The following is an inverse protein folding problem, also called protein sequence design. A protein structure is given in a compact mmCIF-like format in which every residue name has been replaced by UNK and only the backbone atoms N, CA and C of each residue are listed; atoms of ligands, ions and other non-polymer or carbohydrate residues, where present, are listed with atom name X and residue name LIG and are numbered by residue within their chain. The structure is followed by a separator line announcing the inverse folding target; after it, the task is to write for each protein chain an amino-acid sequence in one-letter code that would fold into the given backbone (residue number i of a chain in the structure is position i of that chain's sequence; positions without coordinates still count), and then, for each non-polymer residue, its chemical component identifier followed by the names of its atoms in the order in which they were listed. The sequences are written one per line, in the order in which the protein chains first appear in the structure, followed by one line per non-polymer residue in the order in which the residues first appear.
data_IF_718382263237
#
_entry.id   IF_718382263237
#
_cell.length_a   1.000
_cell.length_b   1.000
_cell.length_c   1.000
_cell.angle_alpha   90.00
_cell.angle_beta   90.00
_cell.angle_gamma   90.00
#
_symmetry.space_group_name_H-M   'P 1'
#
loop_
_entity.id
_entity.type
_entity.pdbx_description
1 polymer ?
#
# COMPACT_ATOMS: atom_id res chain seq x y z
N UNK A 1 -15.16 -5.17 3.04
CA UNK A 1 -14.13 -3.99 3.35
C UNK A 1 -12.86 -4.73 4.00
N UNK A 2 -11.65 -4.46 3.16
CA UNK A 2 -10.77 -4.80 4.19
C UNK A 2 -10.65 -5.76 3.86
N UNK A 3 -11.31 -7.00 3.14
CA UNK A 3 -11.92 -8.68 3.02
C UNK A 3 -10.77 -9.17 3.70
N UNK A 4 -10.66 -10.09 4.63
CA UNK A 4 -9.23 -11.11 4.98
C UNK A 4 -9.92 -12.09 4.77
N UNK A 5 -9.15 -13.16 4.12
CA UNK A 5 -9.47 -15.11 4.40
C UNK A 5 -9.19 -15.45 5.75
N UNK A 6 -10.40 -15.91 6.19
CA UNK A 6 -10.60 -16.26 7.52
C UNK A 6 -10.90 -18.16 7.89
N UNK A 7 -10.36 -18.77 8.15
CA UNK A 7 -10.80 -20.63 8.01
C UNK A 7 -12.22 -20.64 8.52
N UNK A 8 -12.66 -19.55 9.54
CA UNK A 8 -13.82 -19.77 9.60
C UNK A 8 -15.38 -19.27 9.08
N UNK A 9 -14.74 -18.70 7.51
CA UNK A 9 -15.65 -18.34 7.02
C UNK A 9 -16.13 -19.51 6.08
N UNK A 10 -17.15 -19.92 6.25
CA UNK A 10 -17.86 -21.34 5.79
C UNK A 10 -17.61 -21.41 3.93
N UNK A 11 -17.78 -22.19 3.28
CA UNK A 11 -17.93 -22.34 1.97
C UNK A 11 -18.80 -21.91 1.34
N UNK A 12 -19.75 -21.83 2.28
CA UNK A 12 -21.49 -20.92 1.61
C UNK A 12 -21.47 -19.57 1.46
N UNK A 13 -20.38 -18.71 2.50
CA UNK A 13 -19.77 -17.37 2.25
C UNK A 13 -19.17 -16.97 0.72
N UNK A 14 -18.55 -18.13 0.60
CA UNK A 14 -17.48 -18.14 -0.79
C UNK A 14 -18.68 -17.39 -1.67
N UNK A 15 -19.62 -17.79 -2.13
CA UNK A 15 -20.41 -17.74 -2.85
C UNK A 15 -21.65 -16.30 -2.83
N UNK A 16 -21.88 -15.82 -1.49
CA UNK A 16 -22.49 -14.62 -1.55
C UNK A 16 -21.92 -13.17 -0.57
N UNK A 17 -20.43 -13.52 -0.76
CA UNK A 17 -19.67 -12.28 -0.34
C UNK A 17 -19.20 -11.60 -1.62
N UNK A 18 -18.91 -10.42 -1.94
CA UNK A 18 -17.78 -10.18 -2.34
C UNK A 18 -17.15 -8.84 -2.24
N UNK A 19 -15.78 -9.30 -2.05
CA UNK A 19 -14.60 -9.14 -0.99
C UNK A 19 -14.12 -7.78 -1.72
N UNK A 20 -13.86 -6.37 -0.95
CA UNK A 20 -13.09 -5.08 -1.34
C UNK A 20 -11.85 -5.59 -0.63
N UNK A 21 -10.55 -5.25 -1.53
CA UNK A 21 -9.39 -5.30 -0.94
C UNK A 21 -8.50 -4.40 -1.75
N UNK A 22 -7.98 -3.60 -1.45
CA UNK A 22 -6.73 -3.09 -2.41
C UNK A 22 -5.37 -3.58 -1.77
N UNK A 23 -5.02 -4.27 -1.20
CA UNK A 23 -4.02 -4.93 -0.61
C UNK A 23 -3.58 -5.91 -1.89
N UNK A 24 -2.75 -6.06 -2.38
CA UNK A 24 -2.02 -6.83 -3.44
C UNK A 24 -2.34 -8.32 -2.79
N UNK A 25 -1.11 -8.96 -2.02
CA UNK A 25 -1.25 -9.95 -1.49
C UNK A 25 -2.45 -10.58 -0.95
N UNK A 26 -3.18 -9.51 0.36
CA UNK A 26 -4.73 -9.87 0.13
C UNK A 26 -5.56 -10.49 -0.41
N UNK A 27 -5.75 -9.38 -1.20
CA UNK A 27 -6.16 -9.51 -2.90
C UNK A 27 -6.27 -11.15 -3.30
N UNK A 28 -5.00 -11.24 -3.57
CA UNK A 28 -4.90 -12.60 -4.08
C UNK A 28 -4.83 -13.75 -3.66
N UNK A 29 -5.06 -13.83 -2.01
CA UNK A 29 -5.34 -15.03 -1.19
C UNK A 29 -6.60 -15.32 -0.98
N UNK A 30 -7.49 -14.17 -0.88
CA UNK A 30 -8.52 -14.12 -1.50
C UNK A 30 -9.52 -14.59 -2.37
N UNK A 31 -8.90 -14.61 -3.61
CA UNK A 31 -8.99 -15.61 -4.76
C UNK A 31 -8.83 -16.39 -5.02
N UNK A 32 -7.74 -16.92 -4.32
CA UNK A 32 -7.36 -18.37 -4.18
C UNK A 32 -8.11 -18.83 -3.21
N UNK A 33 -8.46 -18.55 -2.38
CA UNK A 33 -9.61 -19.30 -1.13
C UNK A 33 -10.75 -19.26 -2.23
N UNK A 34 -10.94 -18.19 -2.91
CA UNK A 34 -12.28 -18.89 -4.57
C UNK A 34 -13.19 -17.66 -3.59
N UNK A 35 -13.18 -16.71 -3.36
CA UNK A 35 -13.71 -15.39 -3.12
C UNK A 35 -13.65 -14.49 -4.51
N UNK A 36 -14.94 -13.99 -4.58
CA UNK A 36 -15.23 -13.07 -5.63
C UNK A 36 -14.61 -11.77 -4.78
N UNK A 37 -13.89 -11.24 -5.39
CA UNK A 37 -12.72 -10.02 -5.04
C UNK A 37 -12.43 -8.93 -6.05
N UNK A 38 -12.59 -8.02 -5.70
CA UNK A 38 -12.27 -6.83 -6.30
C UNK A 38 -11.76 -5.48 -5.28
N UNK A 39 -10.94 -4.79 -6.42
CA UNK A 39 -10.49 -3.30 -5.46
C UNK A 39 -11.20 -2.29 -4.88
N UNK A 40 -12.29 -2.28 -5.37
CA UNK A 40 -13.55 -1.33 -5.41
C UNK A 40 -14.67 -1.93 -5.56
N UNK A 41 -15.45 -1.97 -4.46
CA UNK A 41 -17.03 -2.27 -4.51
C UNK A 41 -18.11 -0.97 -5.25
N UNK A 42 -18.82 -2.12 -5.66
CA UNK A 42 -19.52 -1.00 -6.61
C UNK A 42 -20.74 -1.53 -6.53
N UNK A 43 -22.37 -1.00 -6.72
CA UNK A 43 -23.34 -0.85 -6.32
C UNK A 43 -23.99 -1.02 -5.19
N UNK A 44 -25.10 -1.76 -4.99
CA UNK A 44 -25.92 -2.00 -3.24
C UNK A 44 -26.04 -3.47 -3.03
N UNK A 45 -26.22 -3.66 -1.75
CA UNK A 45 -25.77 -4.59 -0.45
C UNK A 45 -26.91 -4.99 0.20
N UNK A 46 -27.43 -5.91 1.11
CA UNK A 46 -28.24 -6.03 1.56
C UNK A 46 -27.58 -6.05 3.28
N UNK A 47 -26.59 -6.28 3.52
CA UNK A 47 -25.35 -6.17 4.47
C UNK A 47 -23.71 -5.89 4.15
N UNK A 48 -23.25 -5.32 4.57
CA UNK A 48 -22.22 -4.75 4.86
C UNK A 48 -20.97 -5.36 6.16
N UNK A 49 -19.94 -6.06 5.56
CA UNK A 49 -18.99 -6.21 6.83
C UNK A 49 -17.47 -5.16 6.47
N UNK A 50 -17.27 -4.19 7.61
CA UNK A 50 -15.88 -3.45 7.50
C UNK A 50 -14.97 -3.98 8.60
N UNK A 51 -14.16 -4.09 8.34
CA UNK A 51 -13.19 -4.84 9.09
C UNK A 51 -12.15 -3.40 9.41
N UNK A 52 -11.96 -3.13 10.97
CA UNK A 52 -11.32 -2.14 11.07
C UNK A 52 -9.72 -2.21 10.78
N UNK A 53 -9.16 -1.01 10.11
CA UNK A 53 -7.55 -0.77 10.37
C UNK A 53 -6.98 0.12 11.45
N UNK A 54 -5.59 -0.27 11.57
CA UNK A 54 -5.01 1.31 12.32
C UNK A 54 -5.18 3.10 12.16
N UNK A 55 -5.73 3.13 10.65
CA UNK A 55 -5.96 4.21 10.31
C UNK A 55 -6.77 4.97 10.48
N UNK A 56 -6.90 5.69 11.58
CA UNK A 56 -8.39 6.16 11.78
C UNK A 56 -9.63 6.53 10.45
N UNK A 57 -8.32 7.81 9.58
CA UNK A 57 -9.40 8.87 8.65
C UNK A 57 -10.10 7.16 7.83
N UNK A 58 -9.28 5.89 7.21
CA UNK A 58 -9.67 5.21 6.11
C UNK A 58 -11.21 4.65 6.91
N UNK A 59 -10.97 4.09 8.03
CA UNK A 59 -12.31 3.59 8.96
C UNK A 59 -13.59 4.46 8.76
N UNK A 60 -13.20 5.96 8.91
CA UNK A 60 -14.36 6.22 8.75
C UNK A 60 -14.96 6.68 7.00
N UNK A 61 -13.73 6.59 6.17
CA UNK A 61 -14.09 6.46 4.77
C UNK A 61 -15.00 5.61 4.32
N UNK A 62 -14.49 4.08 5.00
CA UNK A 62 -14.72 2.71 4.83
C UNK A 62 -16.35 2.73 5.71
N UNK A 63 -16.53 3.31 6.26
CA UNK A 63 -17.63 3.20 7.60
C UNK A 63 -18.72 4.19 6.19
N UNK A 64 -18.57 5.48 5.87
CA UNK A 64 -19.05 6.09 5.23
C UNK A 64 -19.59 5.49 3.45
N UNK A 65 -18.73 4.76 2.85
CA UNK A 65 -18.86 4.00 2.37
C UNK A 65 -19.57 3.28 1.97
N UNK A 66 -19.68 2.25 2.59
CA UNK A 66 -20.52 1.31 3.62
C UNK A 66 -21.66 1.34 3.59
N UNK A 67 -21.91 2.29 4.34
CA UNK A 67 -23.44 3.09 4.25
C UNK A 67 -24.25 3.41 3.23
N UNK A 68 -23.29 4.27 2.18
CA UNK A 68 -23.76 4.14 1.02
C UNK A 68 -23.95 3.24 -0.23
N UNK A 69 -23.31 2.68 0.15
CA UNK A 69 -23.50 1.13 -0.92
C UNK A 69 -24.62 0.44 0.10
N UNK A 70 -25.13 0.42 0.80
CA UNK A 70 -26.09 -0.75 1.34
C UNK A 70 -27.51 0.01 1.55
N UNK A 71 -28.48 -1.10 0.77
CA UNK A 71 -29.93 -1.04 0.97
C UNK A 71 -30.53 -0.55 1.95
N UNK A 72 -31.95 -0.27 1.91
CA UNK A 72 -32.44 0.75 3.21
C UNK A 72 -33.21 -0.40 3.79
N UNK A 73 -32.63 -0.46 5.56
CA UNK A 73 -32.78 -2.13 5.71
C UNK A 73 -31.63 -2.83 6.43
N UNK A 74 -30.64 -2.69 5.33
CA UNK A 74 -29.75 -3.35 5.57
C UNK A 74 -28.43 -2.86 6.75
N UNK A 75 -27.80 -4.34 7.00
CA UNK A 75 -27.16 -4.24 8.11
C UNK A 75 -25.48 -4.21 7.52
N UNK A 76 -24.71 -2.79 8.32
CA UNK A 76 -23.48 -3.25 8.58
C UNK A 76 -22.74 -3.10 9.52
N UNK A 77 -22.41 -4.43 9.66
CA UNK A 77 -21.48 -4.86 10.78
C UNK A 77 -19.57 -4.41 10.88
N UNK A 78 -19.94 -3.61 11.93
CA UNK A 78 -17.84 -3.56 11.60
C UNK A 78 -17.25 -4.06 13.06
N UNK A 79 -16.03 -4.61 12.89
CA UNK A 79 -15.37 -5.36 13.35
C UNK A 79 -13.89 -5.11 13.83
N UNK A 80 -13.16 -5.11 14.91
CA UNK A 80 -12.00 -5.06 14.72
C UNK A 80 -11.07 -5.34 16.06
N UNK A 81 -9.84 -5.05 16.21
CA UNK A 81 -9.14 -5.21 17.72
C UNK A 81 -9.20 -4.22 18.65
N UNK A 82 -9.45 -4.11 19.80
CA UNK A 82 -9.42 -2.93 20.77
C UNK A 82 -7.92 -2.60 20.36
N UNK A 83 -7.07 -2.85 20.30
CA UNK A 83 -5.66 -2.28 19.99
C UNK A 83 -5.21 -1.42 18.82
N UNK A 84 -6.22 -1.73 17.59
CA UNK A 84 -6.68 -0.82 16.54
C UNK A 84 -7.30 0.00 16.79
N UNK A 85 -8.21 0.68 18.24
CA UNK A 85 -9.11 1.70 18.13
C UNK A 85 -10.55 1.31 18.04
N UNK A 86 -10.89 0.03 18.12
CA UNK A 86 -12.35 -0.60 17.83
C UNK A 86 -13.56 0.29 18.24
N UNK A 87 -12.77 0.87 19.63
CA UNK A 87 -13.91 1.29 21.10
C UNK A 87 -13.92 2.87 20.65
N UNK A 88 -13.27 3.63 19.91
CA UNK A 88 -13.28 5.06 19.29
C UNK A 88 -13.93 4.56 18.47
N UNK A 89 -14.26 3.77 17.38
CA UNK A 89 -15.10 4.06 16.09
C UNK A 89 -15.86 3.59 16.62
N UNK A 90 -16.44 2.41 17.41
CA UNK A 90 -17.60 2.40 18.47
C UNK A 90 -18.57 3.30 18.37
N UNK A 91 -17.96 4.49 18.95
CA UNK A 91 -18.39 5.53 19.79
C UNK A 91 -18.78 6.22 18.61
N UNK A 92 -17.98 6.69 17.75
CA UNK A 92 -18.23 7.34 16.54
C UNK A 92 -19.50 6.98 15.69
N UNK A 93 -19.53 5.68 15.64
CA UNK A 93 -20.70 4.92 14.94
C UNK A 93 -21.77 5.54 15.68
N UNK A 94 -21.94 5.44 16.54
CA UNK A 94 -22.89 5.50 17.67
C UNK A 94 -23.36 7.08 17.31
N UNK A 95 -22.76 8.08 17.37
CA UNK A 95 -22.87 9.46 17.23
C UNK A 95 -23.69 9.98 15.96
N UNK A 96 -22.94 8.57 14.83
CA UNK A 96 -23.30 9.25 13.41
C UNK A 96 -24.72 8.78 13.10
N UNK A 97 -24.65 7.28 12.81
CA UNK A 97 -25.76 6.02 13.05
C UNK A 97 -26.39 6.13 13.60
N UNK A 98 -26.14 5.50 15.06
CA UNK A 98 -27.08 5.23 16.01
C UNK A 98 -26.25 3.58 15.51
N UNK A 99 -26.29 3.23 16.84
CA UNK A 99 -25.85 1.51 17.22
C UNK A 99 -27.28 0.70 17.23
N UNK A 100 -27.43 -0.31 16.31
CA UNK A 100 -28.30 -1.26 16.33
C UNK A 100 -27.83 -2.80 17.87
N UNK A 101 -26.57 -2.43 17.64
CA UNK A 101 -26.29 -3.70 18.74
C UNK A 101 -24.30 -3.46 18.63
N UNK A 102 -23.47 -3.68 19.97
CA UNK A 102 -22.02 -4.52 19.82
C UNK A 102 -21.79 -5.34 21.08
N UNK A 103 -20.90 -6.15 20.68
CA UNK A 103 -20.56 -7.01 21.18
C UNK A 103 -18.74 -6.62 21.64
N UNK A 104 -18.46 -6.82 22.49
CA UNK A 104 -17.12 -6.89 22.80
C UNK A 104 -16.84 -8.22 23.72
N UNK A 105 -15.47 -8.92 22.87
CA UNK A 105 -15.35 -10.33 23.23
C UNK A 105 -13.62 -10.35 22.52
N UNK A 106 -12.73 -11.26 23.63
CA UNK A 106 -11.37 -11.49 22.80
C UNK A 106 -10.66 -10.51 22.58
N UNK A 107 -10.47 -9.02 23.21
CA UNK A 107 -9.89 -8.12 22.65
C UNK A 107 -10.70 -7.34 21.92
N UNK A 108 -11.15 -7.68 21.02
CA UNK A 108 -12.49 -7.16 19.71
C UNK A 108 -14.02 -6.87 20.01
N UNK A 109 -14.02 -6.19 19.10
CA UNK A 109 -15.01 -5.50 19.23
C UNK A 109 -15.46 -5.34 17.82
N UNK A 110 -17.33 -5.50 18.42
CA UNK A 110 -17.96 -5.84 16.91
C UNK A 110 -19.09 -5.28 17.40
N UNK A 111 -19.46 -4.53 16.08
CA UNK A 111 -20.81 -3.11 16.68
C UNK A 111 -21.59 -3.16 14.90
N UNK A 112 -22.60 -2.64 14.90
CA UNK A 112 -23.71 -2.90 14.02
C UNK A 112 -24.55 -1.63 14.07
N UNK A 113 -25.19 -1.10 12.89
CA UNK A 113 -26.13 -0.43 12.33
C UNK A 113 -26.94 -1.26 10.93
N UNK A 114 -28.16 -0.29 11.45
CA UNK A 114 -29.50 -0.52 10.11
C UNK A 114 -29.90 0.82 9.82
N UNK A 115 -29.36 0.08 8.23
CA UNK A 115 -29.48 1.81 6.91
C UNK A 115 -30.67 1.97 7.07
N UNK A 116 -31.31 3.52 7.39
CA UNK A 116 -32.51 3.99 7.30
C UNK A 116 -32.78 4.40 5.86
N UNK A 117 -34.11 4.78 5.86
CA UNK A 117 -34.12 5.50 4.52
C UNK A 117 -34.07 6.80 4.01
N UNK A 118 -34.07 7.42 5.63
CA UNK A 118 -32.70 9.00 5.19
C UNK A 118 -32.05 8.74 4.62
N UNK A 119 -31.83 10.12 3.79
CA UNK A 119 -30.26 10.41 3.56
C UNK A 119 -28.75 9.99 4.51
N UNK A 120 -27.91 10.06 3.93
CA UNK A 120 -26.81 9.75 4.56
C UNK A 120 -26.17 10.41 5.71
N UNK A 121 -25.82 10.52 6.95
CA UNK A 121 -25.44 11.43 7.68
C UNK A 121 -24.27 12.43 6.97
N UNK A 122 -24.54 13.65 7.37
CA UNK A 122 -23.92 14.77 7.16
C UNK A 122 -21.87 14.24 6.88
N UNK A 123 -22.06 13.79 8.45
CA UNK A 123 -20.33 13.19 8.63
C UNK A 123 -19.76 12.37 7.33
N UNK A 124 -20.40 11.67 6.81
CA UNK A 124 -19.99 10.96 5.73
C UNK A 124 -19.78 11.53 4.75
N UNK A 125 -19.95 12.63 4.22
CA UNK A 125 -19.17 13.29 3.35
C UNK A 125 -18.23 14.29 3.75
N UNK A 126 -17.91 14.53 4.70
CA UNK A 126 -17.01 15.24 5.45
C UNK A 126 -15.68 13.81 5.46
N UNK A 127 -16.00 12.60 5.77
CA UNK A 127 -15.45 10.87 6.21
C UNK A 127 -15.24 11.19 4.79
N UNK A 128 -15.70 11.02 3.79
CA UNK A 128 -14.99 10.71 2.47
C UNK A 128 -13.97 11.84 1.87
N UNK A 129 -14.67 12.89 1.93
CA UNK A 129 -13.47 14.48 1.57
C UNK A 129 -12.02 14.30 2.01
N UNK A 130 -12.35 13.74 3.36
CA UNK A 130 -10.99 13.36 4.49
C UNK A 130 -10.19 12.55 4.12
N UNK A 131 -10.60 11.46 3.25
CA UNK A 131 -9.65 10.23 2.49
C UNK A 131 -9.50 10.58 1.14
N UNK A 132 -10.07 11.58 0.96
CA UNK A 132 -9.01 12.50 -0.83
C UNK A 132 -7.72 12.49 -0.56
N UNK A 133 -6.84 12.61 -1.56
CA UNK A 133 -5.74 13.50 -1.73
C UNK A 133 -5.32 14.30 -1.19
N UNK A 134 -4.40 14.45 -0.31
CA UNK A 134 -3.93 16.01 0.51
C UNK A 134 -2.56 16.55 -0.03
N UNK A 135 -2.12 17.39 -0.44
CA UNK A 135 -0.85 18.21 -0.43
C UNK A 135 0.30 17.25 0.63
N UNK A 136 1.05 17.01 0.28
CA UNK A 136 2.50 16.14 1.04
C UNK A 136 3.25 17.90 1.02
N UNK A 137 3.98 18.31 1.97
CA UNK A 137 4.51 19.67 2.35
C UNK A 137 5.93 19.46 1.63
N UNK A 138 6.34 20.09 1.08
CA UNK A 138 7.65 20.17 0.37
C UNK A 138 8.17 19.79 -0.75
N UNK A 139 6.82 18.80 -1.76
CA UNK A 139 7.20 18.07 -2.69
C UNK A 139 6.17 18.27 -4.05
N UNK A 140 5.56 18.59 -3.52
CA UNK A 140 4.36 19.79 -4.59
C UNK A 140 3.54 18.40 -5.21
N UNK A 141 3.62 17.20 -4.40
CA UNK A 141 2.38 16.16 -4.70
C UNK A 141 1.51 15.90 -3.92
N UNK A 142 0.79 15.33 -3.70
CA UNK A 142 -0.72 14.33 -3.66
C UNK A 142 -0.64 13.11 -2.56
N UNK A 143 -0.95 12.86 -1.09
CA UNK A 143 -1.00 11.58 -1.15
C UNK A 143 -2.34 11.30 -0.64
N UNK A 144 -3.18 10.48 0.18
CA UNK A 144 -4.13 10.25 0.98
C UNK A 144 -3.96 9.65 2.00
N UNK A 145 -4.67 9.86 3.37
CA UNK A 145 -4.67 9.31 4.32
C UNK A 145 -4.63 7.63 4.43
N UNK A 146 -3.42 6.95 5.38
CA UNK A 146 -3.51 5.30 5.20
C UNK A 146 -2.08 4.99 4.15
N UNK A 147 -1.96 5.71 3.11
CA UNK A 147 -1.06 5.75 2.09
C UNK A 147 0.40 5.85 3.20
N UNK A 148 1.54 5.05 2.74
CA UNK A 148 3.06 5.28 3.55
C UNK A 148 3.77 6.99 3.64
N UNK A 149 3.73 7.05 4.71
CA UNK A 149 4.41 8.53 4.51
C UNK A 149 3.27 10.23 4.00
N UNK A 150 2.01 9.96 4.15
CA UNK A 150 0.81 10.30 3.35
C UNK A 150 0.83 12.24 4.09
N UNK A 151 1.59 12.26 4.83
CA UNK A 151 1.51 13.67 5.60
C UNK A 151 3.14 14.33 5.39
N UNK A 152 3.99 13.85 5.25
CA UNK A 152 5.57 14.61 4.73
C UNK A 152 6.38 13.34 4.25
N UNK A 153 7.09 14.24 3.52
CA UNK A 153 8.01 13.38 2.40
C UNK A 153 9.00 12.21 3.33
N UNK A 154 9.03 10.95 2.97
CA UNK A 154 9.96 10.25 4.08
C UNK A 154 11.00 10.24 4.07
N UNK A 155 11.83 10.21 5.48
CA UNK A 155 13.52 10.88 5.40
C UNK A 155 14.45 9.37 4.17
N UNK A 156 13.72 8.47 3.99
CA UNK A 156 14.46 7.07 3.85
C UNK A 156 14.45 7.63 1.78
N UNK A 157 13.15 7.37 1.43
CA UNK A 157 13.18 7.86 0.10
C UNK A 157 14.17 9.15 -0.88
N UNK A 158 13.92 10.27 0.25
CA UNK A 158 14.84 11.16 0.22
C UNK A 158 16.28 11.00 0.14
N UNK A 159 16.87 10.23 1.31
CA UNK A 159 17.85 9.78 1.22
C UNK A 159 18.24 9.39 0.34
N UNK A 160 17.94 8.21 -0.14
CA UNK A 160 17.83 7.24 -1.89
C UNK A 160 17.90 8.16 -2.42
N UNK A 161 17.18 8.99 -3.06
CA UNK A 161 17.14 10.35 -3.96
C UNK A 161 18.64 10.94 -4.17
N UNK A 162 18.80 11.18 -2.79
CA UNK A 162 20.55 11.74 -2.94
C UNK A 162 21.12 10.91 -3.35
N UNK A 163 21.15 9.83 -3.02
CA UNK A 163 22.49 8.90 -3.74
C UNK A 163 22.41 8.56 -4.66
N UNK A 164 21.35 9.00 -5.70
CA UNK A 164 21.38 8.32 -6.98
C UNK A 164 22.28 8.66 -7.82
N UNK A 165 22.95 7.66 -8.44
CA UNK A 165 23.81 8.15 -9.69
C UNK A 165 23.28 9.47 -10.67
N UNK A 166 24.43 10.51 -10.76
CA UNK A 166 24.10 11.19 -11.64
C UNK A 166 23.83 11.18 -13.46
N UNK A 167 24.78 9.87 -13.74
CA UNK A 167 23.78 9.68 -15.14
C UNK A 167 22.74 8.71 -14.98
N UNK A 168 21.92 8.48 -14.00
CA UNK A 168 20.89 7.89 -14.28
C UNK A 168 20.23 7.46 -15.58
N UNK A 169 20.34 6.88 -16.12
CA UNK A 169 19.31 6.86 -17.79
C UNK A 169 18.39 5.32 -18.03
N UNK A 170 18.26 5.20 -19.06
CA UNK A 170 17.74 4.00 -19.59
C UNK A 170 16.47 3.92 -19.07
N UNK A 171 15.78 2.37 -18.64
CA UNK A 171 14.59 1.76 -18.16
C UNK A 171 15.24 1.55 -17.07
N UNK A 172 13.64 2.22 -16.36
CA UNK A 172 14.36 2.05 -14.78
C UNK A 172 12.53 1.36 -14.01
N UNK A 173 12.78 0.65 -12.84
CA UNK A 173 11.72 0.48 -11.68
C UNK A 173 11.49 0.91 -10.44
N UNK A 174 10.61 1.46 -9.76
CA UNK A 174 10.66 1.60 -8.59
C UNK A 174 9.85 0.57 -7.84
N UNK A 175 10.48 -0.34 -6.99
CA UNK A 175 9.67 -1.24 -6.02
C UNK A 175 9.17 -0.83 -4.79
N UNK A 176 7.66 -1.02 -4.52
CA UNK A 176 7.15 -0.46 -3.60
C UNK A 176 6.92 1.56 -3.55
N UNK A 177 6.37 1.72 -4.88
CA UNK A 177 6.32 3.10 -5.22
C UNK A 177 5.78 4.20 -4.37
N UNK A 178 4.60 3.80 -3.77
CA UNK A 178 3.81 4.38 -2.81
C UNK A 178 2.93 4.84 -3.43
N UNK A 179 2.84 6.60 -3.31
CA UNK A 179 2.34 7.78 -3.97
C UNK A 179 3.22 8.11 -5.27
N UNK A 180 4.34 7.47 -5.27
CA UNK A 180 5.09 8.21 -6.49
C UNK A 180 6.06 8.75 -6.37
N UNK A 181 6.56 9.15 -5.03
CA UNK A 181 7.75 10.18 -4.97
C UNK A 181 8.79 10.25 -6.08
N UNK A 182 9.45 8.68 -4.93
CA UNK A 182 10.71 8.73 -6.05
C UNK A 182 10.70 8.55 -7.44
N UNK A 183 9.95 8.11 -7.98
CA UNK A 183 9.39 7.95 -9.22
C UNK A 183 9.35 9.05 -10.14
N UNK A 184 8.47 10.12 -9.93
CA UNK A 184 8.05 11.87 -9.91
C UNK A 184 9.46 12.73 -10.20
N UNK A 185 10.20 12.46 -9.09
CA UNK A 185 11.51 13.33 -8.37
C UNK A 185 12.38 12.44 -9.34
N UNK A 186 12.54 11.29 -10.46
CA UNK A 186 13.88 10.49 -10.90
C UNK A 186 13.57 11.57 -12.35
N UNK A 187 12.00 11.18 -12.94
CA UNK A 187 11.73 11.81 -13.77
C UNK A 187 11.87 13.37 -14.06
N UNK A 188 11.93 14.21 -12.90
CA UNK A 188 12.10 15.25 -13.14
C UNK A 188 13.74 15.60 -13.07
N UNK A 189 14.33 14.70 -12.76
CA UNK A 189 16.21 14.92 -12.11
C UNK A 189 16.40 14.29 -13.52
N UNK A 190 16.34 13.48 -14.06
CA UNK A 190 17.34 12.69 -15.03
C UNK A 190 16.47 12.40 -16.52
N UNK A 191 16.79 13.87 -16.99
CA UNK A 191 15.95 13.38 -18.22
C UNK A 191 16.43 11.94 -19.48
N UNK A 192 17.56 11.77 -19.12
CA UNK A 192 18.02 10.13 -19.76
C UNK A 192 16.93 8.82 -19.41
N UNK A 193 16.20 9.01 -18.45
CA UNK A 193 15.73 8.06 -18.08
C UNK A 193 14.59 7.65 -19.19
N UNK A 194 14.33 6.84 -20.26
CA UNK A 194 12.98 6.38 -20.85
C UNK A 194 11.94 6.04 -20.75
N UNK A 195 11.78 5.12 -19.66
CA UNK A 195 10.60 4.54 -18.60
C UNK A 195 11.05 4.18 -18.00
N UNK A 196 9.59 4.31 -16.92
CA UNK A 196 9.44 3.69 -15.13
C UNK A 196 8.10 2.53 -15.18
N UNK A 197 9.12 1.72 -14.91
CA UNK A 197 7.52 1.14 -14.01
C UNK A 197 7.34 1.22 -12.71
N UNK A 198 6.36 1.58 -12.44
CA UNK A 198 5.91 1.47 -10.56
C UNK A 198 5.56 0.15 -9.97
N UNK A 199 5.75 -0.30 -9.47
CA UNK A 199 5.12 -1.23 -8.51
C UNK A 199 4.59 -1.65 -7.54
N UNK A 200 3.68 -1.18 -7.08
CA UNK A 200 2.74 -0.87 -5.65
C UNK A 200 1.57 -1.86 -5.29
N UNK A 201 2.06 -2.44 -4.13
CA UNK A 201 1.12 -3.45 -3.13
C UNK A 201 -0.53 -3.07 -3.30
N UNK A 202 -0.40 -1.51 -2.70
CA UNK A 202 -2.06 -0.63 -2.38
C UNK A 202 -2.24 0.07 -3.36
N UNK A 203 -3.49 -0.48 -3.78
CA UNK A 203 -4.05 0.21 -4.88
C UNK A 203 -4.45 0.88 -4.80
N UNK A 204 -4.83 2.11 -3.65
CA UNK A 204 -4.76 3.48 -3.41
C UNK A 204 -3.83 4.55 -3.56
N UNK A 205 -2.63 3.73 -3.07
CA UNK A 205 -1.53 4.36 -3.11
C UNK A 205 -0.79 4.41 -4.60
N UNK A 206 -0.78 3.39 -5.44
CA UNK A 206 -0.48 3.56 -6.91
C UNK A 206 -1.77 4.31 -7.97
N UNK A 207 -2.64 4.52 -7.07
CA UNK A 207 -4.11 5.27 -8.01
C UNK A 207 -3.42 7.57 -7.46
N UNK A 208 -2.40 7.67 -6.39
CA UNK A 208 -1.92 8.09 -5.87
C UNK A 208 -0.59 8.97 -7.05
N UNK A 209 0.12 7.64 -7.15
CA UNK A 209 1.29 8.03 -7.72
C UNK A 209 0.66 8.23 -9.11
N UNK A 210 -0.29 7.33 -9.80
CA UNK A 210 -1.09 8.24 -11.43
C UNK A 210 -1.17 9.83 -11.38
N UNK A 211 -1.80 9.80 -10.23
CA UNK A 211 -2.32 11.56 -10.00
C UNK A 211 -0.81 12.28 -10.07
N UNK A 212 -0.15 11.97 -9.31
CA UNK A 212 0.97 12.65 -8.85
C UNK A 212 2.20 12.73 -10.32
N UNK A 213 2.06 11.34 -11.13
CA UNK A 213 2.67 11.62 -12.37
C UNK A 213 1.93 12.15 -13.51
N UNK A 214 1.19 12.90 -13.37
CA UNK A 214 0.44 13.80 -14.03
C UNK A 214 0.42 13.06 -15.56
N UNK A 215 0.10 11.78 -15.80
CA UNK A 215 0.10 11.03 -16.84
C UNK A 215 1.20 11.03 -18.02
N UNK A 216 2.47 10.95 -17.22
CA UNK A 216 3.49 10.76 -17.91
C UNK A 216 3.55 9.37 -19.12
N UNK A 217 3.99 9.86 -20.21
CA UNK A 217 4.13 8.56 -20.92
C UNK A 217 4.94 7.56 -20.74
N UNK A 218 6.27 8.21 -20.01
CA UNK A 218 6.96 7.55 -19.02
C UNK A 218 6.79 6.35 -18.20
N UNK A 219 5.54 6.59 -17.66
CA UNK A 219 5.20 5.75 -16.62
C UNK A 219 4.33 4.90 -16.67
N UNK A 220 4.93 3.88 -16.66
CA UNK A 220 3.76 2.45 -16.06
C UNK A 220 3.42 2.09 -14.73
N UNK A 221 2.27 1.57 -14.34
CA UNK A 221 2.03 1.41 -13.24
C UNK A 221 1.26 -0.05 -12.95
N UNK A 222 1.47 -0.71 -11.93
CA UNK A 222 1.77 -2.23 -11.34
C UNK A 222 1.06 -2.38 -10.23
N UNK A 223 0.11 -2.56 -9.94
CA UNK A 223 -0.74 -2.82 -8.91
C UNK A 223 -0.23 -4.39 -8.64
N UNK A 224 0.84 -4.52 -7.62
CA UNK A 224 1.58 -6.01 -7.75
C UNK A 224 2.45 -6.31 -6.52
N UNK A 225 1.91 -7.34 -6.07
CA UNK A 225 2.71 -7.59 -4.58
C UNK A 225 3.99 -8.06 -5.49
N UNK A 226 4.99 -7.15 -4.99
CA UNK A 226 6.90 -7.46 -5.62
C UNK A 226 7.08 -8.83 -4.41
N UNK A 227 7.43 -8.90 -3.54
CA UNK A 227 7.55 -9.94 -2.88
C UNK A 227 6.91 -11.31 -3.26
N UNK A 228 6.20 -11.63 -3.92
CA UNK A 228 5.71 -13.10 -5.15
C UNK A 228 6.50 -13.04 -6.24
N UNK A 229 7.19 -11.98 -6.54
CA UNK A 229 8.10 -11.56 -7.61
C UNK A 229 7.36 -10.97 -8.87
N UNK A 230 7.86 -10.57 -9.90
CA UNK A 230 7.70 -9.60 -11.10
C UNK A 230 7.76 -10.16 -12.03
N UNK A 231 6.76 -9.41 -13.22
CA UNK A 231 6.52 -10.24 -14.38
C UNK A 231 7.82 -10.46 -15.40
N UNK A 232 7.24 -11.50 -16.21
CA UNK A 232 8.51 -11.27 -17.53
C UNK A 232 8.39 -10.43 -17.75
N UNK A 233 9.77 -9.21 -17.90
CA UNK A 233 10.20 -8.43 -18.74
C UNK A 233 11.23 -7.77 -19.32
N UNK A 234 11.42 -6.82 -19.83
CA UNK A 234 12.97 -6.77 -20.47
C UNK A 234 13.64 -6.06 -19.16
N UNK A 235 15.01 -6.48 -18.90
CA UNK A 235 15.78 -6.34 -17.67
C UNK A 235 15.93 -4.84 -17.71
N UNK A 236 16.03 -4.20 -16.61
CA UNK A 236 16.08 -3.20 -16.02
C UNK A 236 17.44 -2.72 -15.87
N UNK A 237 17.68 -1.61 -16.80
CA UNK A 237 18.90 -0.34 -16.24
C UNK A 237 19.36 -0.10 -14.81
N UNK A 238 18.00 0.23 -14.02
CA UNK A 238 18.31 0.57 -12.69
C UNK A 238 17.55 0.15 -12.40
N UNK A 239 17.34 0.15 -10.62
CA UNK A 239 15.89 -0.25 -9.73
C UNK A 239 15.97 0.72 -8.53
N UNK A 240 15.20 1.48 -8.31
CA UNK A 240 15.37 1.83 -6.78
C UNK A 240 14.04 0.87 -5.93
N UNK A 241 14.31 1.21 -4.83
CA UNK A 241 13.74 0.66 -3.67
C UNK A 241 13.50 1.23 -2.12
N UNK A 242 12.33 1.78 -1.76
CA UNK A 242 12.14 1.97 -0.08
C UNK A 242 11.17 0.86 0.19
N UNK A 243 11.61 -0.32 0.34
CA UNK A 243 10.53 -1.67 0.65
C UNK A 243 10.04 -1.30 1.96
N UNK A 244 8.66 -1.75 2.55
CA UNK A 244 7.63 -2.09 3.48
C UNK A 244 8.82 -2.52 4.53
N UNK A 245 9.07 -2.16 5.75
CA UNK A 245 9.53 -3.01 6.65
C UNK A 245 8.56 -3.54 7.76
N UNK A 246 7.49 -3.61 7.65
CA UNK A 246 6.90 -4.28 8.81
C UNK A 246 5.37 -4.87 8.06
N UNK A 247 4.80 -6.01 8.38
CA UNK A 247 3.67 -6.68 7.96
C UNK A 247 2.83 -6.64 9.01
N UNK A 248 1.65 -5.26 9.61
CA UNK A 248 1.05 -5.45 10.97
C UNK A 248 1.91 -4.76 11.98
N UNK A 249 2.25 -5.61 13.06
CA UNK A 249 2.87 -4.89 14.29
C UNK A 249 4.55 -5.19 14.15
N UNK A 250 5.03 -6.18 13.27
CA UNK A 250 6.27 -6.64 13.67
C UNK A 250 7.19 -6.65 12.40
N UNK A 251 8.62 -6.22 12.36
CA UNK A 251 8.98 -5.98 11.88
C UNK A 251 9.20 -7.71 10.81
N UNK A 252 9.10 -8.04 9.30
CA UNK A 252 8.80 -8.88 8.98
C UNK A 252 10.53 -8.85 7.95
N UNK A 253 11.50 -9.31 8.09
CA UNK A 253 12.72 -9.59 7.00
C UNK A 253 12.23 -10.12 5.81
N UNK A 254 11.41 -11.02 5.82
CA UNK A 254 11.20 -11.55 4.39
C UNK A 254 10.74 -10.96 3.52
N UNK A 255 10.10 -9.82 3.68
CA UNK A 255 9.23 -8.96 2.48
C UNK A 255 10.24 -8.33 1.87
N UNK A 256 11.63 -7.70 2.51
CA UNK A 256 12.59 -7.08 2.18
C UNK A 256 13.47 -7.96 1.63
N UNK A 257 13.26 -9.03 1.88
CA UNK A 257 14.50 -10.52 0.99
C UNK A 257 13.67 -10.86 -0.50
N UNK A 258 12.31 -10.48 -0.05
CA UNK A 258 11.46 -10.46 -1.69
C UNK A 258 11.79 -9.69 -2.66
N UNK A 259 11.48 -8.43 -2.07
CA UNK A 259 11.95 -7.47 -2.69
C UNK A 259 13.73 -7.36 -3.36
N UNK A 260 14.47 -7.66 -3.02
CA UNK A 260 16.13 -7.91 -3.03
C UNK A 260 15.74 -8.90 -4.21
N UNK A 261 15.27 -9.88 -3.99
CA UNK A 261 14.83 -11.16 -5.46
C UNK A 261 14.73 -10.69 -6.61
N UNK A 262 13.59 -10.30 -6.28
CA UNK A 262 12.54 -9.49 -7.41
C UNK A 262 13.45 -8.22 -8.02
N UNK A 263 14.36 -7.50 -7.26
CA UNK A 263 15.37 -6.56 -8.02
C UNK A 263 16.23 -7.59 -8.75
N UNK A 264 16.57 -8.69 -8.42
CA UNK A 264 18.52 -9.36 -8.30
C UNK A 264 17.69 -10.18 -10.22
N UNK A 265 16.43 -10.54 -10.19
CA UNK A 265 16.41 -11.30 -10.91
C UNK A 265 15.40 -10.63 -12.59
N UNK A 266 15.06 -9.20 -11.70
CA UNK A 266 14.93 -8.44 -13.29
C UNK A 266 15.58 -7.21 -13.34
N UNK A 267 16.99 -7.39 -12.73
CA UNK A 267 18.10 -6.33 -13.61
C UNK A 267 19.11 -6.77 -14.44
N UNK A 268 19.31 -6.09 -15.56
CA UNK A 268 20.40 -6.36 -16.20
C UNK A 268 21.98 -6.82 -15.72
N UNK A 269 22.82 -7.31 -16.29
CA UNK A 269 24.29 -7.67 -16.07
C UNK A 269 24.75 -6.20 -15.29
N UNK A 270 24.81 -5.13 -15.93
CA UNK A 270 25.45 -4.02 -15.48
C UNK A 270 24.09 -3.48 -14.89
N UNK A 271 23.21 -3.44 -15.01
CA UNK A 271 22.21 -2.30 -13.98
C UNK A 271 22.31 -2.03 -12.45
N UNK A 272 22.23 -1.28 -11.99
CA UNK A 272 22.27 -0.85 -10.69
C UNK A 272 21.27 -0.61 -9.85
N UNK A 273 21.17 -1.71 -8.33
CA UNK A 273 20.01 -1.91 -7.84
C UNK A 273 20.25 -0.87 -6.37
N UNK A 274 19.52 0.56 -6.51
CA UNK A 274 19.51 1.13 -5.49
C UNK A 274 18.55 0.83 -4.06
N UNK A 275 18.93 0.57 -2.94
CA UNK A 275 17.92 0.71 -2.18
C UNK A 275 18.40 1.40 -0.75
N UNK A 276 17.17 1.85 -0.38
CA UNK A 276 17.26 2.07 1.55
C UNK A 276 16.60 1.53 2.23
N UNK A 277 16.98 1.28 3.34
CA UNK A 277 16.53 0.45 4.29
C UNK A 277 16.75 0.49 6.26
N UNK A 278 15.79 0.65 6.33
CA UNK A 278 16.14 1.13 8.28
C UNK A 278 17.57 0.03 9.32
N UNK A 279 18.47 0.88 9.58
CA UNK A 279 19.31 0.74 9.96
C UNK A 279 19.71 -0.34 11.02
N UNK A 280 18.33 -0.99 11.12
CA UNK A 280 18.41 -1.83 12.10
C UNK A 280 17.49 -3.33 11.01
N UNK A 281 17.90 -3.49 9.93
CA UNK A 281 17.58 -4.55 9.14
C UNK A 281 18.64 -5.04 8.66
N UNK A 282 19.04 -6.14 8.48
CA UNK A 282 19.99 -7.27 8.10
C UNK A 282 19.85 -7.12 6.48
N UNK A 283 19.11 -6.14 5.80
CA UNK A 283 19.41 -6.63 4.45
C UNK A 283 20.56 -6.76 3.92
N UNK A 284 22.30 -6.45 4.03
CA UNK A 284 23.36 -6.24 3.61
C UNK A 284 23.64 -8.24 3.47
N UNK A 285 23.23 -9.06 3.84
CA UNK A 285 23.42 -10.40 3.91
C UNK A 285 22.65 -10.92 3.01
N UNK A 286 20.94 -10.77 2.70
CA UNK A 286 20.48 -10.58 1.44
C UNK A 286 20.89 -10.34 0.37
N UNK A 287 21.47 -8.88 0.20
CA UNK A 287 22.16 -8.20 -0.84
C UNK A 287 23.54 -9.04 -1.30
N UNK A 288 24.59 -9.37 -0.84
CA UNK A 288 26.00 -9.77 -0.73
C UNK A 288 25.94 -11.23 -1.29
N UNK A 289 24.41 -12.07 -0.89
CA UNK A 289 23.80 -13.36 -0.92
C UNK A 289 23.61 -13.16 -2.97
N UNK A 290 22.93 -11.93 -3.36
CA UNK A 290 22.60 -12.25 -4.59
C UNK A 290 23.21 -11.36 -5.78
N UNK A 291 23.85 -10.47 -5.42
CA UNK A 291 24.64 -9.54 -5.78
C UNK A 291 26.16 -9.49 -5.98
N UNK A 292 26.72 -9.23 -6.90
CA UNK A 292 28.47 -9.20 -6.90
C UNK A 292 29.15 -8.63 -5.91
N UNK A 293 28.28 -6.90 -6.05
CA UNK A 293 29.20 -5.59 -5.37
C UNK A 293 27.96 -5.35 -4.40
N UNK A 294 27.96 -5.25 -3.63
CA UNK A 294 27.27 -3.93 -2.44
C UNK A 294 28.38 -2.85 -1.83
N UNK A 295 27.80 -1.82 -2.38
CA UNK A 295 28.30 -0.97 -1.85
C UNK A 295 27.43 0.13 -0.78
N UNK A 296 28.03 0.62 0.76
CA UNK A 296 27.12 1.56 1.38
C UNK A 296 27.44 2.92 0.66
N UNK A 297 26.42 3.55 0.12
CA UNK A 297 26.37 4.95 -0.31
C UNK A 297 25.94 5.83 0.88
N UNK A 298 25.74 5.65 1.80
CA UNK A 298 25.64 6.39 2.83
C UNK A 298 24.82 5.63 3.80
N UNK A 299 25.03 6.14 4.87
CA UNK A 299 24.30 5.88 6.46
C UNK A 299 24.10 7.22 7.38
N UNK A 300 22.61 7.47 7.35
CA UNK A 300 22.38 8.65 7.95
C UNK A 300 20.81 8.88 8.10
N UNK A 301 20.28 9.75 9.00
CA UNK A 301 18.92 9.68 9.50
C UNK A 301 18.55 8.45 9.84
N UNK A 302 18.79 7.20 10.35
CA UNK A 302 18.53 5.98 10.97
C UNK A 302 18.39 4.96 9.70
N UNK A 303 18.37 5.66 8.38
CA UNK A 303 18.60 4.60 7.07
C UNK A 303 19.72 4.24 6.68
N UNK A 304 20.36 3.48 5.92
CA UNK A 304 21.13 2.82 4.93
C UNK A 304 21.01 3.06 3.44
N UNK A 305 21.59 3.68 2.74
CA UNK A 305 21.41 3.23 1.33
C UNK A 305 22.63 2.49 0.52
N UNK A 306 22.57 1.10 0.33
CA UNK A 306 23.09 0.25 -0.63
C UNK A 306 23.05 0.33 -2.24
N UNK A 307 24.00 0.53 -2.99
CA UNK A 307 24.12 0.18 -4.65
C UNK A 307 24.10 -1.06 -4.33
N UNK A 308 23.67 -1.80 -5.34
CA UNK A 308 24.49 -3.00 -5.57
C UNK A 308 24.36 -3.17 -6.63
N UNK A 309 25.11 -4.53 -7.39
CA UNK A 309 25.51 -4.78 -8.93
C UNK A 309 25.95 -5.87 -9.32
N UNK A 310 26.26 -6.45 -10.40
CA UNK A 310 26.61 -7.55 -11.01
C UNK A 310 27.35 -7.35 -11.60
N UNK A 311 28.21 -5.78 -11.67
CA UNK A 311 29.21 -5.83 -12.94
C UNK A 311 30.52 -6.26 -12.19
N UNK A 312 31.37 -6.39 -13.24
CA UNK A 312 32.86 -6.36 -12.72
C UNK A 312 33.60 -5.39 -13.40
N UNK A 313 34.44 -5.00 -12.45
CA UNK A 313 35.13 -3.67 -12.64
C UNK A 313 36.65 -4.67 -12.99
N UNK A 314 37.21 -4.62 -14.21
CA UNK A 314 37.63 -5.25 -14.74
C UNK A 314 39.35 -3.84 -14.88
#
# INVERSE_FOLDING_TARGET
MRAEPHEALWDEWRSRLVCEQGFKPTFDRLIQVGFETVARLEGRFAAGLVLLTKHKAENRANLARAWGLLEPGGVLVCCGANALGAASHEREAERVFGLAGSLSKHQARTFWMVRGTDSPPADCAEWLAAAEPRPVEGCGLVARAGCFSSDHVDKGSRLLLDCLPEGLAGRGADLGAGWGYLSAEILRRFPEVTDIDLFEAEALALEDARSNLGGSEKAAFHWLDVGAGLPKCEPYDWIVSNPPFHEGRKADPAIGQGFITAAWKAIRRRGKFILVANRSLPYEAELRRRFREVTLLREADGFKVYLASNRHDK
#
